data_IF_435668299731
#
_entry.id   IF_435668299731
#
_cell.length_a   1.000
_cell.length_b   1.000
_cell.length_c   1.000
_cell.angle_alpha   90.00
_cell.angle_beta   90.00
_cell.angle_gamma   90.00
#
_symmetry.space_group_name_H-M   'P 1'
#
loop_
_entity.id
_entity.type
_entity.pdbx_description
1 polymer ?
#
# COMPACT_ATOMS: atom_id res chain seq x y z
N UNK A 1 19.96 3.29 -8.39
CA UNK A 1 19.46 2.79 -9.64
C UNK A 1 18.58 3.94 -9.55
N UNK A 2 17.80 5.17 -9.25
CA UNK A 2 17.05 6.31 -9.21
C UNK A 2 17.40 7.74 -9.31
N UNK A 3 16.75 8.26 -10.27
CA UNK A 3 16.85 9.71 -10.23
C UNK A 3 15.89 10.42 -9.75
N UNK A 4 15.14 11.42 -8.93
CA UNK A 4 13.85 11.99 -8.89
C UNK A 4 14.00 13.10 -9.20
N UNK A 5 13.00 14.17 -9.52
CA UNK A 5 13.28 15.63 -9.83
C UNK A 5 11.57 15.97 -9.12
N UNK A 6 11.58 16.52 -8.52
CA UNK A 6 10.57 17.03 -8.18
C UNK A 6 9.74 18.51 -8.79
N UNK A 7 8.60 18.10 -9.18
CA UNK A 7 7.70 19.54 -9.74
C UNK A 7 7.21 20.59 -8.89
N UNK A 8 7.56 21.86 -9.32
CA UNK A 8 6.85 22.82 -8.32
C UNK A 8 5.58 23.47 -8.62
N UNK A 9 4.93 22.79 -9.61
CA UNK A 9 2.98 23.19 -10.07
C UNK A 9 2.15 22.03 -10.55
N UNK A 10 3.26 20.83 -9.97
CA UNK A 10 2.13 19.86 -10.46
C UNK A 10 2.58 18.78 -9.22
N UNK A 11 1.15 17.86 -8.57
CA UNK A 11 1.32 17.41 -7.46
C UNK A 11 0.60 15.74 -8.11
N UNK A 12 1.07 14.91 -8.09
CA UNK A 12 -0.02 13.66 -8.40
C UNK A 12 -0.59 13.46 -6.77
N UNK A 13 -2.04 12.76 -7.42
CA UNK A 13 -3.02 12.77 -6.16
C UNK A 13 -3.86 11.59 -7.13
N UNK A 14 -3.63 10.42 -6.90
CA UNK A 14 -4.38 9.42 -7.75
C UNK A 14 -4.86 7.96 -6.75
N UNK A 15 -5.73 7.49 -6.94
CA UNK A 15 -5.70 6.14 -6.67
C UNK A 15 -5.42 5.48 -7.78
N UNK A 16 -4.25 4.17 -7.20
CA UNK A 16 -3.82 3.28 -7.92
C UNK A 16 -3.87 1.88 -7.54
N UNK A 17 -3.73 1.11 -8.35
CA UNK A 17 -3.15 -0.12 -8.81
C UNK A 17 -2.43 -0.51 -8.93
N UNK A 18 -1.45 -1.30 -8.42
CA UNK A 18 0.05 -1.78 -8.86
C UNK A 18 0.19 -3.00 -8.75
N UNK A 19 0.92 -3.72 -9.94
CA UNK A 19 1.44 -5.24 -10.13
C UNK A 19 2.59 -5.50 -9.33
N UNK A 20 3.17 -5.83 -8.58
CA UNK A 20 4.84 -6.37 -8.14
C UNK A 20 5.23 -7.25 -9.05
N UNK A 21 6.28 -6.72 -9.42
CA UNK A 21 7.45 -7.42 -9.93
C UNK A 21 7.73 -8.39 -9.76
N UNK A 22 8.43 -9.81 -10.05
CA UNK A 22 8.62 -10.51 -9.53
C UNK A 22 9.96 -10.55 -9.27
N UNK A 23 11.03 -9.66 -8.40
CA UNK A 23 12.18 -9.28 -8.10
C UNK A 23 12.54 -9.86 -6.49
N UNK A 24 12.94 -11.15 -6.20
CA UNK A 24 13.84 -11.22 -5.13
C UNK A 24 12.39 -12.13 -4.26
N UNK A 25 12.58 -12.09 -2.65
CA UNK A 25 11.86 -12.86 -2.29
C UNK A 25 10.41 -12.46 -1.45
N UNK A 26 10.33 -10.87 -1.58
CA UNK A 26 9.15 -9.93 -1.00
C UNK A 26 7.86 -9.98 -2.19
N UNK A 27 8.72 -9.08 -3.20
CA UNK A 27 7.78 -8.88 -4.21
C UNK A 27 7.11 -9.91 -4.87
N UNK A 28 7.87 -11.38 -5.14
CA UNK A 28 7.86 -12.13 -5.88
C UNK A 28 6.33 -12.71 -5.47
N UNK A 29 6.08 -12.31 -3.92
CA UNK A 29 4.75 -13.28 -3.24
C UNK A 29 3.69 -11.97 -2.90
N UNK A 30 4.04 -10.51 -3.04
CA UNK A 30 3.26 -9.81 -2.98
C UNK A 30 2.13 -9.42 -3.82
N UNK A 31 2.23 -9.95 -5.17
CA UNK A 31 0.94 -9.94 -6.21
C UNK A 31 0.54 -8.49 -6.49
N UNK A 32 -1.21 -8.28 -6.75
CA UNK A 32 -1.45 -6.95 -6.16
C UNK A 32 -1.83 -6.22 -5.25
N UNK A 33 -1.46 -5.03 -5.70
CA UNK A 33 -1.43 -4.32 -4.12
C UNK A 33 -2.53 -3.23 -4.83
N UNK A 34 -3.40 -2.14 -3.70
CA UNK A 34 -4.25 -1.13 -3.89
C UNK A 34 -3.45 0.14 -3.03
N UNK A 35 -3.94 1.33 -3.80
CA UNK A 35 -3.36 2.64 -2.70
C UNK A 35 -3.51 3.65 -3.34
N UNK A 36 -2.77 4.59 -2.84
CA UNK A 36 -2.80 6.38 -3.70
C UNK A 36 -1.32 6.53 -3.65
N UNK A 37 -1.19 7.21 -4.87
CA UNK A 37 -0.22 8.08 -5.06
C UNK A 37 -0.05 9.46 -4.73
N UNK A 38 0.22 9.85 -3.49
CA UNK A 38 0.49 11.53 -3.45
C UNK A 38 2.11 11.80 -3.46
N UNK A 39 2.22 12.67 -4.22
CA UNK A 39 3.92 13.32 -4.72
C UNK A 39 4.23 14.10 -5.63
N UNK A 40 4.90 14.83 -5.42
CA UNK A 40 5.26 16.25 -6.33
C UNK A 40 6.58 15.09 -7.15
N UNK A 41 6.91 14.34 -6.98
CA UNK A 41 8.74 13.61 -7.56
C UNK A 41 8.02 12.99 -8.64
N UNK A 42 9.08 13.62 -9.71
CA UNK A 42 9.28 12.05 -11.13
C UNK A 42 10.21 11.70 -10.54
N UNK A 43 10.24 10.29 -10.78
CA UNK A 43 11.38 9.21 -10.78
C UNK A 43 11.94 8.47 -11.74
N UNK A 44 13.28 8.59 -12.75
CA UNK A 44 13.64 8.15 -13.46
C UNK A 44 14.10 6.82 -12.88
N UNK A 45 13.83 5.51 -13.35
CA UNK A 45 14.92 4.57 -12.58
C UNK A 45 15.73 4.51 -13.97
N UNK A 46 16.57 3.54 -13.21
CA UNK A 46 17.58 2.73 -13.93
C UNK A 46 18.12 1.95 -13.89
N UNK A 47 17.16 0.95 -13.78
CA UNK A 47 17.30 -0.56 -13.73
C UNK A 47 15.97 -1.73 -13.42
N UNK A 48 15.71 -2.56 -12.61
CA UNK A 48 14.11 -2.79 -12.45
C UNK A 48 13.34 -2.15 -11.60
N UNK A 49 12.52 -2.59 -11.99
CA UNK A 49 11.35 -2.07 -11.50
C UNK A 49 10.38 -2.77 -10.26
N UNK A 50 9.84 -2.22 -9.40
CA UNK A 50 9.56 -2.82 -8.04
C UNK A 50 7.90 -3.87 -8.05
N UNK A 51 7.43 -2.57 -9.10
CA UNK A 51 5.80 -2.59 -9.74
C UNK A 51 6.31 -2.37 -11.15
N UNK A 52 4.91 -2.82 -11.72
CA UNK A 52 4.59 -2.33 -12.87
C UNK A 52 4.57 -1.33 -13.31
N UNK A 53 5.62 -0.78 -14.09
CA UNK A 53 5.99 0.72 -14.57
C UNK A 53 6.02 1.88 -13.25
N UNK A 54 6.34 1.17 -12.28
CA UNK A 54 6.51 1.73 -10.99
C UNK A 54 7.46 1.69 -10.08
N UNK A 55 7.84 2.47 -8.97
CA UNK A 55 8.73 2.20 -7.98
C UNK A 55 10.12 1.11 -8.26
N UNK A 56 11.39 1.50 -7.87
CA UNK A 56 12.40 0.91 -8.33
C UNK A 56 13.38 -0.10 -7.09
N UNK A 57 13.95 -1.25 -7.68
CA UNK A 57 14.29 -2.19 -7.09
C UNK A 57 15.66 -2.52 -7.07
N UNK A 58 16.64 -2.43 -6.23
CA UNK A 58 17.92 -2.80 -5.89
C UNK A 58 18.18 -4.32 -5.92
N UNK A 59 19.43 -4.80 -6.45
CA UNK A 59 20.02 -5.89 -6.75
C UNK A 59 19.61 -7.20 -5.69
N UNK A 60 19.04 -8.30 -6.09
CA UNK A 60 18.85 -9.41 -4.65
C UNK A 60 17.42 -8.88 -4.15
N UNK A 61 16.46 -7.73 -4.41
CA UNK A 61 14.97 -7.71 -4.20
C UNK A 61 14.62 -7.24 -2.76
N UNK A 62 15.93 -6.96 -1.76
CA UNK A 62 15.31 -7.00 -0.49
C UNK A 62 15.00 -5.45 -0.22
N UNK A 63 15.82 -4.09 -1.31
CA UNK A 63 15.33 -3.15 -1.02
C UNK A 63 14.85 -2.70 -2.01
N UNK A 64 13.77 -2.13 -2.31
CA UNK A 64 12.60 -2.02 -3.17
C UNK A 64 11.81 0.06 -2.41
N UNK A 65 11.31 0.61 -3.60
CA UNK A 65 10.62 1.84 -3.06
C UNK A 65 9.53 1.70 -3.98
N UNK A 66 8.69 2.58 -3.36
CA UNK A 66 7.23 2.61 -4.34
C UNK A 66 6.80 4.11 -3.80
N UNK A 67 5.99 4.77 -4.58
CA UNK A 67 5.04 6.19 -4.13
C UNK A 67 3.91 5.56 -3.78
N UNK A 68 3.20 4.21 -3.99
CA UNK A 68 2.04 4.02 -3.55
C UNK A 68 2.15 4.15 -2.11
N UNK A 69 1.14 4.97 -1.66
CA UNK A 69 1.32 4.94 0.13
C UNK A 69 0.05 3.72 0.11
N UNK A 70 -0.30 3.54 1.27
CA UNK A 70 -1.10 2.46 2.07
C UNK A 70 -0.79 0.71 1.73
N UNK A 71 0.62 0.79 0.60
CA UNK A 71 1.04 -0.45 0.65
C UNK A 71 0.85 -1.57 1.67
N UNK A 72 1.07 -1.78 2.83
CA UNK A 72 0.71 -2.50 4.22
C UNK A 72 -0.84 -2.57 4.32
N UNK A 73 -1.10 -1.47 3.70
CA UNK A 73 -3.21 -2.00 4.01
C UNK A 73 -2.84 -3.17 3.55
N UNK A 74 -2.40 -3.32 2.51
CA UNK A 74 -2.66 -4.69 1.84
C UNK A 74 -2.39 -6.16 2.20
N UNK A 75 -2.98 -7.25 2.95
CA UNK A 75 -2.88 -8.34 3.18
C UNK A 75 -1.66 -8.52 2.52
N UNK A 76 -1.72 -8.89 1.26
CA UNK A 76 -1.14 -9.54 0.70
C UNK A 76 1.02 -8.72 0.87
N UNK A 77 0.45 -7.80 0.55
CA UNK A 77 2.06 -7.03 1.12
C UNK A 77 2.52 -7.50 2.28
N UNK A 78 1.59 -7.72 3.52
CA UNK A 78 2.47 -7.68 4.45
C UNK A 78 2.58 -9.30 4.64
N UNK A 79 1.59 -10.21 3.98
CA UNK A 79 2.07 -11.76 3.75
C UNK A 79 3.14 -11.71 3.33
N UNK A 80 3.32 -11.13 2.06
CA UNK A 80 4.80 -11.55 1.58
C UNK A 80 5.74 -10.79 2.09
N UNK A 81 6.23 -10.04 2.70
CA UNK A 81 7.19 -9.36 4.13
C UNK A 81 7.38 -10.65 5.21
N UNK A 82 6.02 -10.79 6.17
CA UNK A 82 5.88 -11.39 7.03
C UNK A 82 6.59 -13.25 6.78
N UNK A 83 6.09 -13.66 5.64
CA UNK A 83 6.44 -15.13 5.38
C UNK A 83 8.17 -14.86 4.83
N UNK A 84 8.35 -13.91 4.15
CA UNK A 84 10.06 -14.17 4.04
C UNK A 84 10.86 -13.43 5.71
N UNK A 85 10.28 -12.93 6.32
CA UNK A 85 10.98 -12.83 7.32
C UNK A 85 10.71 -13.86 8.40
N UNK A 86 9.94 -14.65 8.52
CA UNK A 86 9.96 -15.38 9.12
C UNK A 86 10.68 -16.84 8.84
N UNK A 87 10.94 -16.83 6.85
CA UNK A 87 11.18 -17.96 6.13
C UNK A 87 12.69 -17.82 6.99
N UNK A 88 13.21 -16.60 7.04
CA UNK A 88 14.98 -16.16 7.29
C UNK A 88 15.22 -16.62 8.72
N UNK A 89 13.87 -16.48 9.96
CA UNK A 89 14.24 -16.96 10.98
C UNK A 89 14.03 -18.38 11.45
N UNK A 90 13.38 -19.17 10.59
CA UNK A 90 12.84 -20.47 10.70
C UNK A 90 11.37 -20.39 11.20
N UNK A 91 10.86 -19.87 11.22
CA UNK A 91 9.56 -19.55 12.08
C UNK A 91 8.32 -19.69 11.27
N UNK A 92 7.11 -20.22 12.02
CA UNK A 92 6.32 -20.82 10.91
C UNK A 92 5.57 -19.76 11.06
N UNK A 93 4.95 -19.17 9.85
CA UNK A 93 3.47 -17.77 9.59
C UNK A 93 2.20 -18.32 9.21
N UNK A 94 1.48 -18.05 9.86
CA UNK A 94 -0.10 -17.98 9.15
C UNK A 94 -0.37 -16.82 8.90
N UNK A 95 -0.79 -16.24 7.74
CA UNK A 95 -1.65 -15.05 7.39
C UNK A 95 -2.84 -15.29 8.06
N UNK A 96 -2.92 -13.82 8.78
CA UNK A 96 -3.87 -12.85 9.70
C UNK A 96 -4.78 -12.82 8.73
N UNK A 97 -6.37 -13.67 8.74
CA UNK A 97 -7.39 -13.26 8.29
C UNK A 97 -8.04 -11.51 8.19
N UNK A 98 -8.01 -11.10 6.97
CA UNK A 98 -8.52 -9.40 7.13
C UNK A 98 -9.54 -9.28 7.77
N UNK A 99 -9.34 -8.11 8.84
CA UNK A 99 -10.11 -7.85 9.80
C UNK A 99 -11.26 -7.07 8.98
N UNK A 100 -12.35 -7.13 9.63
CA UNK A 100 -13.35 -6.48 9.08
C UNK A 100 -13.42 -4.74 8.64
N UNK A 101 -14.19 -4.46 7.90
CA UNK A 101 -13.59 -3.07 7.46
C UNK A 101 -13.68 -2.14 8.97
N UNK A 102 -12.17 -1.13 9.55
CA UNK A 102 -12.32 -0.49 10.39
C UNK A 102 -13.41 0.20 10.38
N UNK A 103 -13.45 0.90 8.87
CA UNK A 103 -14.48 2.19 8.84
C UNK A 103 -15.93 1.69 8.95
N UNK A 104 -16.47 0.22 9.24
CA UNK A 104 -17.80 -0.04 9.13
C UNK A 104 -18.12 -0.37 11.35
N UNK A 105 -16.45 -0.81 12.09
CA UNK A 105 -16.20 -0.90 13.20
C UNK A 105 -17.00 0.71 13.54
N UNK A 106 -16.44 1.25 13.22
CA UNK A 106 -16.35 3.14 13.60
C UNK A 106 -17.59 3.87 13.43
N UNK A 107 -18.22 3.27 11.78
CA UNK A 107 -19.48 3.55 11.49
C UNK A 107 -20.88 3.01 12.87
N UNK A 108 -20.50 1.91 13.58
CA UNK A 108 -21.38 0.81 14.41
C UNK A 108 -21.17 1.82 15.48
N UNK A 109 -20.09 2.35 15.98
CA UNK A 109 -20.00 2.74 16.98
C UNK A 109 -20.30 4.33 16.81
N UNK A 110 -20.45 4.72 16.32
CA UNK A 110 -20.85 6.12 16.00
C UNK A 110 -22.53 6.08 16.17
N UNK A 111 -23.09 5.49 15.63
CA UNK A 111 -25.04 4.75 15.24
C UNK A 111 -24.90 4.37 16.77
N UNK A 112 -24.04 3.62 17.51
CA UNK A 112 -24.73 3.32 18.76
C UNK A 112 -24.53 4.71 19.81
N UNK A 113 -23.75 6.08 19.90
CA UNK A 113 -23.14 6.62 20.28
C UNK A 113 -23.89 7.85 20.35
N UNK A 114 -24.26 8.22 18.87
CA UNK A 114 -24.88 9.55 17.89
C UNK A 114 -26.27 9.31 17.15
N UNK A 115 -27.81 10.39 17.00
CA UNK A 115 -27.94 10.41 16.76
C UNK A 115 -28.07 10.95 15.07
N UNK A 116 -27.74 9.73 14.41
CA UNK A 116 -27.38 9.93 13.03
C UNK A 116 -28.37 10.61 12.17
N UNK A 117 -29.86 10.05 11.87
CA UNK A 117 -30.63 10.13 11.58
C UNK A 117 -31.04 12.67 11.73
N UNK A 118 -30.80 12.92 13.37
CA UNK A 118 -31.31 14.26 13.71
C UNK A 118 -29.57 14.67 12.96
N UNK A 119 -28.34 14.12 12.58
CA UNK A 119 -27.59 15.04 11.99
C UNK A 119 -27.40 14.92 10.82
N UNK A 120 -28.27 14.04 10.26
CA UNK A 120 -28.44 14.65 8.94
C UNK A 120 -29.31 15.34 8.32
N UNK A 121 -30.42 15.67 8.83
CA UNK A 121 -31.66 15.96 9.13
C UNK A 121 -31.14 18.00 9.32
N UNK A 122 -29.83 18.30 10.22
CA UNK A 122 -29.37 19.40 10.81
C UNK A 122 -28.21 19.75 9.71
N UNK A 123 -27.84 18.70 8.80
CA UNK A 123 -26.60 18.85 7.22
C UNK A 123 -27.38 18.79 6.61
N UNK A 124 -29.17 19.04 6.04
CA UNK A 124 -29.83 19.20 5.08
C UNK A 124 -29.64 17.98 4.11
N UNK A 125 -28.64 17.05 4.74
CA UNK A 125 -29.25 15.60 3.55
C UNK A 125 -30.27 14.54 4.30
#
# INVERSE_FOLDING_TARGET
PIRTEFLTDKKITIQKTRTAQPNGPILSRMGTVHGYEIHAGVSEIFGDTAFVDEGAVADGGLVFGTYLHGLFDNASAVDALVSYLSDVRGLPYEPVAEKGDPYDNLARHLEGCLDVEKLMEICGV
#
